data_IF_319517560627
#
_entry.id   IF_319517560627
#
_cell.length_a   1.000
_cell.length_b   1.000
_cell.length_c   1.000
_cell.angle_alpha   90.00
_cell.angle_beta   90.00
_cell.angle_gamma   90.00
#
_symmetry.space_group_name_H-M   'P 1'
#
loop_
_entity.id
_entity.type
_entity.pdbx_description
1 polymer ?
#
# COMPACT_ATOMS: atom_id res chain seq x y z
N UNK A 1 20.15 53.91 -39.95
CA UNK A 1 19.81 53.10 -41.16
C UNK A 1 20.29 51.60 -40.85
N UNK A 2 18.59 50.68 -40.57
CA UNK A 2 17.47 51.32 -41.32
C UNK A 2 16.73 49.70 -40.41
N UNK A 3 15.43 50.20 -40.51
CA UNK A 3 14.35 49.57 -40.39
C UNK A 3 14.49 48.07 -39.52
N UNK A 4 13.55 48.04 -38.01
CA UNK A 4 12.23 47.90 -38.14
C UNK A 4 11.48 47.34 -38.78
N UNK A 5 10.40 46.67 -37.73
CA UNK A 5 8.69 45.34 -37.79
C UNK A 5 9.50 43.88 -38.44
N UNK A 6 9.65 43.49 -37.32
CA UNK A 6 8.82 41.84 -37.44
C UNK A 6 7.59 41.75 -36.44
N UNK A 7 6.83 42.51 -36.09
CA UNK A 7 5.71 41.93 -35.57
C UNK A 7 4.81 40.82 -35.81
N UNK A 8 5.08 39.83 -35.73
CA UNK A 8 4.28 38.77 -36.04
C UNK A 8 3.24 38.71 -35.20
N UNK A 9 1.85 39.45 -35.36
CA UNK A 9 0.78 38.83 -34.68
C UNK A 9 0.57 37.23 -34.26
N UNK A 10 0.76 36.94 -33.29
CA UNK A 10 0.13 35.82 -32.67
C UNK A 10 -1.07 35.12 -33.49
N UNK A 11 -1.29 34.70 -34.59
CA UNK A 11 -2.94 33.91 -34.55
C UNK A 11 -2.72 32.88 -33.83
N UNK A 12 -3.37 33.05 -32.92
CA UNK A 12 -3.65 32.01 -32.22
C UNK A 12 -5.08 31.50 -33.09
N UNK A 13 -4.61 30.29 -34.22
CA UNK A 13 -5.71 29.55 -34.83
C UNK A 13 -6.49 28.82 -33.27
N UNK A 14 -7.17 29.16 -32.99
CA UNK A 14 -8.10 28.08 -32.31
C UNK A 14 -8.06 26.45 -33.71
N UNK A 15 -7.26 25.83 -33.51
CA UNK A 15 -7.08 24.59 -33.70
C UNK A 15 -8.64 24.01 -33.31
N UNK A 16 -9.64 23.30 -33.83
CA UNK A 16 -10.45 23.15 -33.85
C UNK A 16 -9.69 21.06 -33.26
N UNK A 17 -11.13 20.80 -32.25
CA UNK A 17 -10.41 19.79 -31.08
C UNK A 17 -9.98 18.26 -31.87
N UNK A 18 -8.97 18.46 -33.06
CA UNK A 18 -8.34 17.12 -34.00
C UNK A 18 -8.78 15.87 -32.82
N UNK A 19 -9.65 15.01 -33.60
CA UNK A 19 -9.83 13.97 -32.81
C UNK A 19 -8.19 12.92 -32.91
N UNK A 20 -7.26 13.44 -31.97
CA UNK A 20 -6.16 12.95 -31.74
C UNK A 20 -5.91 11.18 -31.49
N UNK A 21 -6.10 10.27 -31.79
CA UNK A 21 -6.12 9.31 -31.76
C UNK A 21 -5.13 8.29 -31.44
N UNK A 22 -4.82 7.70 -30.20
CA UNK A 22 -3.54 7.21 -29.94
C UNK A 22 -4.02 5.73 -29.85
N UNK A 23 -2.96 4.79 -30.66
CA UNK A 23 -3.27 3.27 -30.67
C UNK A 23 -3.35 2.85 -29.16
N UNK A 24 -2.12 3.19 -28.86
CA UNK A 24 -2.25 2.72 -27.15
C UNK A 24 -3.01 2.25 -26.34
N UNK A 25 -4.16 3.74 -26.30
CA UNK A 25 -5.40 3.28 -25.41
C UNK A 25 -6.43 2.42 -26.10
N UNK A 26 -6.38 1.42 -27.08
CA UNK A 26 -7.49 0.20 -26.99
C UNK A 26 -6.21 -1.03 -26.97
N UNK A 27 -4.75 -1.13 -26.54
CA UNK A 27 -4.73 -2.21 -26.04
C UNK A 27 -5.04 -2.86 -24.84
N UNK A 28 -6.09 -2.24 -23.52
CA UNK A 28 -6.40 -3.08 -23.16
C UNK A 28 -7.87 -3.55 -23.45
N UNK A 29 -8.31 -2.72 -24.27
CA UNK A 29 -9.85 -3.20 -24.77
C UNK A 29 -9.08 -3.87 -25.38
N UNK A 30 -8.39 -4.44 -26.54
CA UNK A 30 -8.30 -6.07 -27.25
C UNK A 30 -7.57 -6.76 -26.93
N UNK A 31 -6.73 -6.84 -25.87
CA UNK A 31 -6.56 -7.79 -24.67
C UNK A 31 -7.89 -8.53 -23.93
N UNK A 32 -8.76 -7.33 -23.29
CA UNK A 32 -9.84 -7.91 -22.67
C UNK A 32 -11.14 -8.33 -23.66
N UNK A 33 -10.83 -8.74 -25.06
CA UNK A 33 -11.78 -9.11 -25.99
C UNK A 33 -11.28 -10.15 -26.59
N UNK A 34 -10.08 -10.37 -26.47
CA UNK A 34 -9.38 -11.24 -27.09
C UNK A 34 -9.34 -12.69 -25.78
N UNK A 35 -9.62 -12.46 -24.36
CA UNK A 35 -9.54 -12.70 -23.32
C UNK A 35 -11.10 -13.69 -23.43
N UNK A 36 -12.28 -12.65 -23.46
CA UNK A 36 -13.42 -12.94 -23.75
C UNK A 36 -13.92 -14.21 -24.75
N UNK A 37 -13.17 -13.89 -25.56
CA UNK A 37 -13.01 -14.90 -26.98
C UNK A 37 -12.62 -16.19 -27.10
N UNK A 38 -11.66 -16.06 -26.33
CA UNK A 38 -10.85 -17.00 -25.84
C UNK A 38 -11.56 -18.26 -24.75
N UNK A 39 -12.10 -17.67 -23.89
CA UNK A 39 -12.93 -18.05 -22.95
C UNK A 39 -14.29 -18.70 -23.15
N UNK A 40 -14.86 -18.61 -23.84
CA UNK A 40 -16.45 -18.43 -24.92
C UNK A 40 -15.98 -19.76 -25.97
N UNK A 41 -15.31 -19.37 -26.74
CA UNK A 41 -14.89 -20.33 -28.06
C UNK A 41 -14.07 -21.74 -27.84
N UNK A 42 -13.22 -21.41 -26.59
CA UNK A 42 -12.49 -22.93 -26.21
C UNK A 42 -13.58 -23.74 -25.19
N UNK A 43 -13.75 -25.15 -24.97
CA UNK A 43 -14.28 -25.81 -24.20
C UNK A 43 -13.27 -25.84 -22.77
N UNK A 44 -14.07 -26.41 -21.99
CA UNK A 44 -13.62 -26.47 -20.65
C UNK A 44 -12.76 -28.03 -20.76
N UNK A 45 -11.66 -28.13 -20.10
CA UNK A 45 -10.91 -29.59 -20.03
C UNK A 45 -12.02 -30.52 -19.67
N UNK A 46 -12.19 -31.35 -20.45
CA UNK A 46 -12.79 -33.08 -19.29
C UNK A 46 -12.61 -33.17 -17.81
N UNK A 47 -12.02 -32.81 -17.55
CA UNK A 47 -10.67 -33.14 -16.66
C UNK A 47 -11.48 -32.49 -15.01
N UNK A 48 -11.93 -31.43 -16.00
CA UNK A 48 -12.46 -30.25 -14.52
C UNK A 48 -13.56 -30.68 -14.20
N UNK A 49 -14.01 -30.73 -12.47
CA UNK A 49 -14.66 -31.54 -11.93
C UNK A 49 -16.03 -30.61 -11.88
N UNK A 50 -15.35 -29.54 -11.67
CA UNK A 50 -15.96 -28.21 -10.93
C UNK A 50 -17.32 -27.47 -11.67
N UNK A 51 -18.38 -26.73 -10.91
CA UNK A 51 -19.43 -26.18 -11.62
C UNK A 51 -18.99 -25.13 -12.35
N UNK A 52 -19.21 -25.02 -13.45
CA UNK A 52 -19.08 -23.39 -14.30
C UNK A 52 -19.45 -22.07 -13.60
N UNK A 53 -18.92 -21.11 -13.44
CA UNK A 53 -19.66 -19.98 -13.07
C UNK A 53 -19.64 -18.85 -13.79
N UNK A 54 -20.40 -17.65 -13.71
CA UNK A 54 -20.72 -16.81 -15.05
C UNK A 54 -20.07 -15.03 -14.42
N UNK A 55 -18.89 -15.56 -13.52
CA UNK A 55 -18.74 -13.87 -12.51
C UNK A 55 -17.45 -13.75 -13.14
N UNK A 56 -16.54 -14.55 -14.19
CA UNK A 56 -15.39 -13.90 -14.96
C UNK A 56 -15.54 -13.11 -16.08
N UNK A 57 -17.21 -13.95 -16.77
CA UNK A 57 -17.69 -13.29 -17.78
C UNK A 57 -18.51 -12.18 -17.92
N UNK A 58 -18.55 -11.78 -16.86
CA UNK A 58 -19.22 -10.45 -16.05
C UNK A 58 -18.18 -9.53 -15.87
N UNK A 59 -17.25 -9.91 -15.59
CA UNK A 59 -16.15 -9.36 -14.80
C UNK A 59 -15.27 -8.40 -16.34
N UNK A 60 -15.02 -9.58 -16.99
CA UNK A 60 -14.37 -9.12 -18.41
C UNK A 60 -15.41 -8.01 -19.34
N UNK A 61 -16.88 -8.32 -19.61
CA UNK A 61 -17.87 -7.49 -19.78
C UNK A 61 -17.67 -6.07 -19.15
N UNK A 62 -17.53 -5.65 -18.03
CA UNK A 62 -17.20 -4.79 -17.16
C UNK A 62 -16.08 -4.46 -17.98
N UNK A 63 -14.85 -4.88 -17.52
CA UNK A 63 -13.87 -4.68 -18.25
C UNK A 63 -13.86 -3.84 -19.43
N UNK A 64 -14.03 -4.40 -20.08
CA UNK A 64 -14.40 -3.83 -21.53
C UNK A 64 -15.01 -2.90 -21.62
N UNK A 65 -16.28 -3.10 -21.07
CA UNK A 65 -17.03 -1.60 -20.84
C UNK A 65 -16.09 -0.50 -20.35
N UNK A 66 -15.48 -0.63 -19.19
CA UNK A 66 -14.70 0.65 -18.65
C UNK A 66 -13.01 1.18 -19.75
N UNK A 67 -13.05 -0.15 -19.87
CA UNK A 67 -11.41 -0.07 -20.96
C UNK A 67 -12.02 0.81 -22.19
N UNK A 68 -12.87 0.19 -23.28
CA UNK A 68 -13.72 1.29 -24.07
C UNK A 68 -14.53 2.38 -23.95
N UNK A 69 -14.98 3.00 -22.69
CA UNK A 69 -15.62 4.08 -22.58
C UNK A 69 -14.14 5.33 -21.94
N UNK A 70 -13.13 4.66 -21.10
CA UNK A 70 -11.98 5.55 -21.29
C UNK A 70 -11.17 5.70 -22.50
N UNK A 71 -11.22 4.94 -23.71
CA UNK A 71 -10.85 5.01 -24.77
C UNK A 71 -11.45 5.93 -25.32
N UNK A 72 -12.84 5.99 -25.66
CA UNK A 72 -14.03 6.95 -26.07
C UNK A 72 -13.41 8.41 -25.30
N UNK A 73 -13.16 8.39 -24.09
CA UNK A 73 -13.01 9.52 -22.98
C UNK A 73 -11.86 10.07 -23.65
N UNK A 74 -10.77 9.61 -24.04
CA UNK A 74 -9.24 9.63 -24.03
C UNK A 74 -9.37 10.63 -25.93
N UNK A 75 -10.16 10.56 -26.96
CA UNK A 75 -10.72 10.85 -27.79
C UNK A 75 -10.99 12.71 -27.76
N UNK A 76 -11.94 12.81 -26.86
CA UNK A 76 -12.21 14.43 -26.21
C UNK A 76 -11.41 14.75 -25.27
N UNK A 77 -10.36 14.51 -25.07
CA UNK A 77 -9.82 15.15 -23.48
C UNK A 77 -8.44 14.38 -23.47
N UNK A 78 -7.28 15.30 -23.67
CA UNK A 78 -5.94 15.12 -24.09
C UNK A 78 -5.34 14.82 -22.78
N UNK A 79 -5.99 15.36 -21.70
CA UNK A 79 -4.99 15.17 -20.41
C UNK A 79 -5.34 13.96 -20.13
N UNK A 80 -6.53 13.13 -20.36
CA UNK A 80 -6.72 11.96 -20.20
C UNK A 80 -6.12 11.02 -20.77
N UNK A 81 -6.15 11.14 -22.38
CA UNK A 81 -5.50 10.55 -23.02
C UNK A 81 -3.95 10.26 -22.82
N UNK A 82 -3.42 11.39 -22.37
CA UNK A 82 -1.94 10.99 -22.43
C UNK A 82 -1.40 10.00 -20.56
N UNK A 83 -2.18 10.25 -19.79
CA UNK A 83 -2.54 9.55 -18.84
C UNK A 83 -2.66 8.24 -18.61
N UNK A 84 -3.88 8.12 -19.38
CA UNK A 84 -4.47 6.75 -19.74
C UNK A 84 -3.53 5.82 -20.60
N UNK A 85 -2.80 6.05 -21.94
CA UNK A 85 -1.89 5.47 -22.73
C UNK A 85 -0.78 5.05 -22.12
N UNK A 86 -0.28 6.07 -21.35
CA UNK A 86 1.11 5.28 -20.42
C UNK A 86 0.73 4.34 -19.10
N UNK A 87 -0.38 4.44 -18.32
CA UNK A 87 -1.15 3.11 -18.00
C UNK A 87 -1.86 2.20 -18.63
N UNK A 88 -1.90 2.27 -20.21
CA UNK A 88 -2.65 0.81 -20.99
C UNK A 88 -1.77 -0.31 -20.88
N UNK A 89 -0.63 -0.02 -20.93
CA UNK A 89 0.51 -1.11 -20.90
C UNK A 89 0.24 -2.10 -19.84
N UNK A 90 0.69 -1.31 -18.71
CA UNK A 90 0.46 -1.63 -17.12
C UNK A 90 -0.90 -2.61 -17.09
N UNK A 91 -1.97 -2.17 -17.72
CA UNK A 91 -3.45 -2.43 -17.56
C UNK A 91 -3.45 -3.85 -18.56
N UNK A 92 -3.26 -3.43 -19.64
CA UNK A 92 -2.91 -4.88 -20.69
C UNK A 92 -2.10 -5.75 -20.18
N UNK A 93 -0.82 -5.68 -20.23
CA UNK A 93 -0.56 -6.66 -19.16
C UNK A 93 -0.96 -7.35 -17.61
N UNK A 94 -1.53 -6.97 -17.11
CA UNK A 94 -2.45 -7.38 -15.91
C UNK A 94 -4.00 -8.44 -16.67
N UNK A 95 -4.11 -7.68 -17.39
CA UNK A 95 -5.53 -8.34 -18.07
C UNK A 95 -5.10 -9.87 -18.99
N UNK A 96 -3.60 -9.75 -19.31
CA UNK A 96 -2.80 -10.99 -20.14
C UNK A 96 -3.20 -12.13 -19.23
N UNK A 97 -2.06 -11.35 -18.40
CA UNK A 97 -1.54 -12.49 -17.20
C UNK A 97 -2.60 -13.55 -16.26
N UNK A 98 -3.70 -12.66 -16.65
CA UNK A 98 -5.07 -13.12 -15.58
C UNK A 98 -5.43 -14.24 -17.03
N UNK A 99 -5.29 -13.64 -18.12
CA UNK A 99 -5.93 -14.21 -19.24
C UNK A 99 -4.75 -15.91 -19.43
N UNK A 100 -4.31 -15.69 -19.20
CA UNK A 100 -2.60 -17.00 -18.77
C UNK A 100 -2.79 -17.49 -18.07
N UNK A 101 -3.46 -17.39 -16.97
CA UNK A 101 -3.95 -17.94 -15.45
C UNK A 101 -4.90 -18.77 -15.80
N UNK A 102 -6.17 -18.11 -16.16
CA UNK A 102 -7.36 -18.64 -16.61
C UNK A 102 -7.14 -19.81 -17.57
N UNK A 103 -6.57 -19.59 -18.96
CA UNK A 103 -5.77 -20.79 -19.82
C UNK A 103 -5.21 -22.09 -19.37
N UNK A 104 -4.45 -21.66 -18.60
CA UNK A 104 -3.67 -22.94 -17.79
C UNK A 104 -4.56 -23.44 -16.59
N UNK A 105 -5.09 -22.98 -16.24
CA UNK A 105 -6.22 -23.55 -14.94
C UNK A 105 -7.31 -24.03 -15.84
N UNK A 106 -8.24 -23.41 -16.30
CA UNK A 106 -9.20 -24.37 -16.86
C UNK A 106 -9.26 -25.47 -18.09
N UNK A 107 -8.14 -24.32 -19.22
CA UNK A 107 -8.31 -25.45 -20.30
C UNK A 107 -6.84 -26.10 -20.70
N UNK A 108 -6.11 -25.99 -19.83
CA UNK A 108 -4.77 -26.99 -20.03
C UNK A 108 -4.60 -27.67 -19.05
N UNK A 109 -5.06 -27.47 -17.56
CA UNK A 109 -5.09 -28.21 -16.40
C UNK A 109 -3.62 -28.66 -16.09
N UNK A 110 -2.88 -27.80 -16.21
CA UNK A 110 -1.32 -27.57 -15.96
C UNK A 110 -1.00 -27.59 -14.73
N UNK A 111 -1.79 -26.67 -14.02
CA UNK A 111 -2.10 -26.70 -12.17
C UNK A 111 -2.72 -27.71 -11.66
N UNK A 112 -2.75 -28.32 -10.24
CA UNK A 112 -3.70 -28.43 -9.99
C UNK A 112 -4.89 -27.53 -9.53
N UNK A 113 -6.25 -27.56 -9.75
CA UNK A 113 -7.07 -26.36 -9.57
C UNK A 113 -7.69 -26.44 -8.24
N UNK A 114 -7.43 -26.72 -7.02
CA UNK A 114 -7.34 -27.05 -5.72
C UNK A 114 -6.38 -25.76 -5.42
N UNK A 115 -5.04 -25.88 -6.07
CA UNK A 115 -4.16 -24.83 -5.09
C UNK A 115 -4.28 -23.39 -6.14
N UNK A 116 -4.57 -23.67 -7.50
CA UNK A 116 -4.57 -22.34 -7.89
C UNK A 116 -5.98 -22.25 -8.92
N UNK A 117 -6.67 -21.58 -7.96
CA UNK A 117 -8.43 -21.52 -8.45
C UNK A 117 -8.37 -20.70 -9.55
N UNK A 118 -9.32 -20.63 -10.75
CA UNK A 118 -9.59 -19.67 -11.82
C UNK A 118 -9.86 -18.43 -11.11
N UNK A 119 -9.96 -17.45 -11.62
CA UNK A 119 -10.77 -16.14 -11.51
C UNK A 119 -12.27 -16.43 -11.17
N UNK A 120 -12.89 -16.86 -11.81
CA UNK A 120 -14.64 -16.83 -12.01
C UNK A 120 -13.99 -17.73 -10.04
N UNK A 121 -13.88 -17.74 -9.12
CA UNK A 121 -13.70 -18.66 -8.09
C UNK A 121 -13.69 -17.57 -6.95
N UNK A 122 -12.66 -17.08 -7.68
CA UNK A 122 -12.22 -15.58 -6.86
C UNK A 122 -12.69 -14.43 -6.44
N UNK A 123 -13.75 -14.44 -7.44
CA UNK A 123 -14.70 -13.44 -7.69
C UNK A 123 -16.29 -13.78 -7.17
N UNK A 124 -16.29 -14.64 -7.33
CA UNK A 124 -17.76 -15.64 -6.39
C UNK A 124 -17.25 -14.94 -4.77
N UNK A 125 -16.53 -15.71 -4.11
CA UNK A 125 -16.11 -14.98 -2.88
C UNK A 125 -15.99 -13.77 -2.58
N UNK A 126 -16.01 -12.72 -3.65
CA UNK A 126 -16.10 -11.35 -3.30
C UNK A 126 -17.80 -10.73 -3.28
N UNK A 127 -18.63 -11.80 -4.32
CA UNK A 127 -19.59 -11.50 -3.99
C UNK A 127 -21.01 -12.58 -3.29
N UNK A 128 -20.25 -13.63 -2.60
CA UNK A 128 -20.76 -14.65 -1.51
C UNK A 128 -20.84 -14.19 0.06
N UNK A 129 -18.86 -13.63 0.33
CA UNK A 129 -18.71 -13.64 1.20
C UNK A 129 -18.47 -11.88 2.23
N UNK A 130 -18.62 -11.32 0.80
CA UNK A 130 -18.15 -9.54 1.37
C UNK A 130 -18.44 -9.23 2.48
N UNK A 131 -19.05 -9.32 3.56
CA UNK A 131 -19.70 -8.82 4.85
C UNK A 131 -18.69 -9.79 5.48
N UNK A 132 -18.53 -10.69 5.57
CA UNK A 132 -17.76 -11.83 6.49
C UNK A 132 -16.31 -11.33 6.37
N UNK A 133 -15.05 -11.15 4.87
CA UNK A 133 -14.53 -10.45 4.84
C UNK A 133 -14.14 -8.92 5.35
N UNK A 134 -15.28 -8.33 5.19
CA UNK A 134 -15.35 -6.71 5.47
C UNK A 134 -15.30 -6.91 7.08
N UNK A 135 -16.34 -7.56 7.40
CA UNK A 135 -15.76 -7.57 9.73
C UNK A 135 -14.28 -8.47 9.74
N UNK A 136 -13.63 -9.25 9.09
CA UNK A 136 -12.70 -9.70 9.33
C UNK A 136 -11.42 -8.42 8.91
N UNK A 137 -11.51 -7.46 8.04
CA UNK A 137 -11.20 -6.06 7.76
C UNK A 137 -10.68 -5.42 8.77
N UNK A 138 -12.37 -5.50 9.69
CA UNK A 138 -12.65 -4.15 10.86
C UNK A 138 -11.70 -4.96 11.72
N UNK A 139 -11.80 -5.99 12.70
CA UNK A 139 -11.23 -6.63 12.95
C UNK A 139 -9.60 -6.21 13.04
N UNK A 140 -8.77 -6.22 11.89
CA UNK A 140 -7.25 -6.21 11.10
C UNK A 140 -7.06 -4.56 11.48
N UNK A 141 -8.21 -3.60 11.51
CA UNK A 141 -8.07 -2.21 10.96
C UNK A 141 -8.00 -2.10 12.66
N UNK A 142 -8.50 -2.65 13.31
CA UNK A 142 -8.90 -2.06 14.79
C UNK A 142 -7.82 -2.46 15.29
N UNK A 143 -6.92 -3.62 15.15
CA UNK A 143 -5.81 -4.23 15.92
C UNK A 143 -4.68 -3.33 15.25
N UNK A 144 -4.58 -3.30 14.10
CA UNK A 144 -3.89 -1.89 13.69
C UNK A 144 -3.62 -0.75 13.63
N UNK A 145 -4.43 -0.05 13.62
CA UNK A 145 -4.73 0.89 14.20
C UNK A 145 -4.55 1.28 16.33
N UNK A 146 -4.79 0.61 17.10
CA UNK A 146 -4.04 0.70 17.93
C UNK A 146 -3.29 0.43 18.39
N UNK A 147 -2.11 -0.37 17.82
CA UNK A 147 -0.80 -1.20 18.22
C UNK A 147 -0.04 0.21 17.13
N UNK A 148 -0.20 0.33 16.57
CA UNK A 148 0.33 1.30 15.22
C UNK A 148 0.29 2.53 15.96
N UNK A 149 -0.93 3.46 16.50
CA UNK A 149 -1.48 4.30 17.65
C UNK A 149 0.11 4.44 18.50
N UNK A 150 0.10 3.56 19.76
CA UNK A 150 0.51 3.16 20.64
C UNK A 150 2.23 3.38 20.31
N UNK A 151 2.87 2.66 18.95
CA UNK A 151 3.90 2.33 18.79
C UNK A 151 4.63 3.40 17.90
N UNK A 152 3.99 4.10 17.22
CA UNK A 152 4.55 5.53 16.77
C UNK A 152 4.11 6.59 17.84
N UNK A 153 3.57 6.50 18.83
CA UNK A 153 3.54 7.76 19.80
C UNK A 153 4.66 7.53 20.83
N UNK A 154 5.12 6.35 21.32
CA UNK A 154 5.78 6.13 22.51
C UNK A 154 7.37 6.00 21.29
N UNK A 155 6.98 5.17 19.69
CA UNK A 155 8.25 5.82 19.35
C UNK A 155 8.79 6.89 19.07
N UNK A 156 7.98 7.62 18.69
CA UNK A 156 8.64 9.52 18.28
C UNK A 156 8.79 10.14 19.80
N UNK A 157 8.57 9.35 20.60
CA UNK A 157 8.46 10.31 22.28
C UNK A 157 10.49 9.56 22.48
N UNK A 158 10.51 8.46 22.51
CA UNK A 158 11.67 7.98 22.38
C UNK A 158 12.55 8.45 21.81
N UNK A 159 12.23 8.63 20.54
CA UNK A 159 13.19 9.10 19.56
C UNK A 159 12.98 10.17 20.03
N UNK A 160 12.45 11.32 20.41
CA UNK A 160 12.90 12.82 20.73
C UNK A 160 13.78 12.63 22.01
N UNK A 161 13.40 12.02 23.52
CA UNK A 161 13.93 11.72 24.26
C UNK A 161 15.93 11.53 23.71
N UNK A 162 16.26 10.73 23.24
CA UNK A 162 17.17 9.54 22.91
C UNK A 162 18.42 10.68 21.86
N UNK A 163 17.58 11.61 21.29
CA UNK A 163 17.91 12.60 20.19
C UNK A 163 18.46 13.52 20.93
N UNK A 164 17.98 14.33 21.70
CA UNK A 164 18.33 15.12 22.20
C UNK A 164 18.97 15.32 23.67
N UNK A 165 18.63 14.30 24.79
CA UNK A 165 19.34 14.06 25.67
C UNK A 165 20.51 12.68 25.78
N UNK A 166 21.84 13.14 26.05
CA UNK A 166 23.06 12.66 26.37
C UNK A 166 22.41 11.44 27.56
N UNK A 167 21.82 11.82 28.08
CA UNK A 167 21.39 10.69 29.66
C UNK A 167 20.26 9.82 28.78
N UNK A 168 19.37 10.10 28.47
CA UNK A 168 18.31 9.42 27.81
C UNK A 168 19.08 8.49 26.60
N UNK A 169 20.14 8.93 25.88
CA UNK A 169 20.77 8.22 24.96
C UNK A 169 21.31 6.64 25.55
N UNK A 170 22.39 7.92 26.80
CA UNK A 170 23.25 6.40 27.26
C UNK A 170 22.18 5.12 28.01
N UNK A 171 21.16 5.34 28.53
CA UNK A 171 20.34 4.52 28.97
C UNK A 171 19.50 3.12 28.14
N UNK A 172 18.90 4.15 27.10
CA UNK A 172 18.02 3.28 25.98
C UNK A 172 18.93 2.93 24.94
N UNK A 173 19.99 3.31 24.35
CA UNK A 173 20.46 2.90 23.39
C UNK A 173 20.83 1.39 23.62
N UNK A 174 21.53 0.86 24.68
CA UNK A 174 21.44 -0.45 25.08
C UNK A 174 20.27 -1.43 24.27
N UNK A 175 19.37 -0.73 24.76
CA UNK A 175 17.59 -1.65 24.97
C UNK A 175 17.82 -1.46 23.43
N UNK A 176 18.03 -0.23 22.07
CA UNK A 176 17.27 -0.36 21.02
C UNK A 176 18.14 -1.02 20.38
N UNK A 177 19.84 -1.15 20.51
CA UNK A 177 21.06 -2.39 20.06
C UNK A 177 20.41 -3.78 20.32
N UNK A 178 19.90 -3.77 21.50
CA UNK A 178 19.51 -5.55 21.36
C UNK A 178 18.30 -5.91 21.31
N UNK A 179 17.19 -4.85 21.53
CA UNK A 179 15.88 -5.23 21.05
C UNK A 179 15.61 -5.26 19.85
N UNK A 180 16.28 -4.50 19.13
CA UNK A 180 16.13 -3.78 17.31
C UNK A 180 16.27 -4.82 16.83
N UNK A 181 18.03 -5.64 16.61
CA UNK A 181 17.65 -6.73 15.89
C UNK A 181 17.08 -7.70 15.37
N UNK A 182 15.87 -7.90 16.67
CA UNK A 182 15.25 -8.96 17.05
C UNK A 182 13.80 -8.78 16.64
N UNK A 183 13.51 -9.49 15.33
CA UNK A 183 11.94 -9.39 14.87
C UNK A 183 10.78 -9.43 15.52
N UNK A 184 9.96 -8.87 15.69
CA UNK A 184 8.31 -8.45 16.53
C UNK A 184 7.76 -9.49 16.83
N UNK A 185 8.17 -10.38 15.85
CA UNK A 185 7.45 -11.93 14.89
C UNK A 185 7.92 -12.68 16.09
N UNK A 186 8.95 -12.85 16.83
CA UNK A 186 10.18 -13.68 17.44
C UNK A 186 9.47 -13.40 19.45
N UNK A 187 8.75 -12.45 19.37
CA UNK A 187 8.38 -12.49 21.17
C UNK A 187 7.07 -12.66 21.33
N UNK A 188 6.69 -13.52 20.32
CA UNK A 188 4.89 -14.11 20.34
C UNK A 188 5.02 -14.63 21.56
N UNK A 189 5.92 -15.89 21.55
CA UNK A 189 5.55 -16.95 22.69
C UNK A 189 5.52 -15.85 23.91
N UNK A 190 6.20 -14.96 24.32
CA UNK A 190 6.79 -14.27 25.55
C UNK A 190 5.37 -13.30 25.63
N UNK A 191 4.95 -13.05 24.44
CA UNK A 191 3.27 -11.54 24.41
C UNK A 191 1.95 -13.01 25.18
N UNK A 192 1.83 -13.84 24.28
CA UNK A 192 0.96 -14.77 24.52
C UNK A 192 1.29 -14.84 26.06
N UNK A 193 2.35 -15.79 26.56
CA UNK A 193 2.30 -15.51 27.98
C UNK A 193 1.69 -14.47 29.04
N UNK A 194 2.34 -13.39 28.53
CA UNK A 194 2.73 -11.95 29.41
C UNK A 194 1.32 -11.57 29.42
N UNK A 195 0.41 -11.52 28.49
CA UNK A 195 -0.90 -10.71 28.30
C UNK A 195 -2.02 -11.49 28.39
N UNK A 196 -2.94 -10.83 29.00
CA UNK A 196 -3.96 -11.78 29.34
C UNK A 196 -5.26 -12.03 28.68
N UNK A 197 -5.03 -11.25 27.24
CA UNK A 197 -5.73 -12.24 25.82
C UNK A 197 -5.05 -11.94 24.42
N UNK A 198 -4.79 -12.51 23.69
CA UNK A 198 -4.21 -12.73 22.20
C UNK A 198 -4.38 -11.29 21.63
N UNK A 199 -5.47 -10.44 21.76
CA UNK A 199 -5.68 -9.32 21.24
C UNK A 199 -4.73 -8.28 22.27
N UNK A 200 -4.48 -7.92 23.35
CA UNK A 200 -3.56 -7.22 23.90
C UNK A 200 -2.05 -7.72 23.71
N UNK A 201 -1.93 -8.68 23.66
CA UNK A 201 -0.40 -9.90 22.86
C UNK A 201 -0.06 -8.74 21.26
N UNK A 202 -1.27 -9.48 20.78
CA UNK A 202 -0.91 -8.89 19.63
C UNK A 202 -1.01 -7.19 19.61
N UNK A 203 -1.97 -6.24 19.92
CA UNK A 203 -1.34 -4.74 19.90
C UNK A 203 -0.12 -4.56 20.21
N UNK A 204 0.19 -5.02 21.28
CA UNK A 204 1.92 -5.08 22.02
C UNK A 204 2.77 -5.16 21.04
N UNK A 205 2.80 -6.25 20.28
CA UNK A 205 3.68 -6.89 19.35
C UNK A 205 3.62 -5.99 17.66
N UNK A 206 2.36 -5.43 17.38
CA UNK A 206 2.33 -4.39 16.95
C UNK A 206 2.84 -3.26 16.72
N UNK A 207 2.75 -2.51 18.39
CA UNK A 207 3.44 -1.43 19.01
C UNK A 207 4.72 -1.38 18.88
N UNK A 208 5.59 -2.57 19.08
CA UNK A 208 6.94 -2.83 19.28
C UNK A 208 7.51 -3.01 17.99
N UNK A 209 7.08 -3.46 16.79
CA UNK A 209 7.89 -3.02 15.16
C UNK A 209 7.40 -1.88 14.77
N UNK A 210 6.22 -1.25 14.73
CA UNK A 210 6.44 0.06 14.91
C UNK A 210 7.67 0.91 15.92
N UNK A 211 7.55 0.85 16.62
CA UNK A 211 8.16 1.96 18.24
C UNK A 211 10.04 1.72 17.24
N UNK A 212 10.64 0.58 16.95
CA UNK A 212 11.54 0.62 17.10
C UNK A 212 12.10 1.59 15.52
N UNK A 213 11.55 1.06 14.66
CA UNK A 213 12.47 2.38 12.89
C UNK A 213 11.97 3.51 13.73
N UNK A 214 10.81 3.51 14.17
CA UNK A 214 10.25 5.36 14.54
C UNK A 214 11.39 5.51 15.65
N UNK A 215 11.97 4.92 16.76
CA UNK A 215 12.84 5.82 17.54
C UNK A 215 13.51 5.54 16.99
N UNK A 216 14.49 4.98 16.18
CA UNK A 216 16.15 4.99 15.60
C UNK A 216 16.01 6.30 14.47
N UNK A 217 15.11 6.36 13.54
CA UNK A 217 14.72 6.95 12.75
C UNK A 217 15.03 8.96 13.16
N UNK A 218 13.99 9.03 13.91
CA UNK A 218 13.53 10.14 14.91
C UNK A 218 14.59 10.37 15.54
N UNK A 219 15.32 9.62 16.30
CA UNK A 219 16.88 10.11 17.37
C UNK A 219 17.44 10.91 16.22
N UNK A 220 18.20 9.73 15.22
CA UNK A 220 19.34 9.98 14.20
C UNK A 220 18.57 11.32 13.31
N UNK A 221 17.15 11.82 13.04
CA UNK A 221 16.70 12.88 12.87
C UNK A 221 17.40 14.15 14.01
N UNK A 222 16.86 14.12 14.73
CA UNK A 222 16.86 15.27 16.15
C UNK A 222 18.40 15.37 16.04
N UNK A 223 19.66 14.51 16.33
CA UNK A 223 20.71 14.45 16.43
C UNK A 223 21.68 15.27 15.46
N UNK A 224 21.47 14.97 14.39
CA UNK A 224 22.00 15.54 12.84
C UNK A 224 21.37 17.02 12.46
N UNK A 225 20.47 17.48 13.19
CA UNK A 225 20.02 18.96 13.56
C UNK A 225 21.39 20.06 13.07
N UNK A 226 21.53 21.02 12.71
CA UNK A 226 22.88 21.61 12.35
C UNK A 226 22.86 22.57 14.05
N UNK A 227 24.10 22.21 14.25
CA UNK A 227 24.42 23.12 15.62
C UNK A 227 24.05 24.70 15.92
N UNK A 228 24.45 25.25 14.27
CA UNK A 228 24.13 26.69 14.26
C UNK A 228 22.72 27.53 14.41
N UNK A 229 21.91 26.22 14.23
CA UNK A 229 20.56 26.63 14.02
C UNK A 229 19.90 26.79 16.65
N UNK A 230 21.04 25.77 17.18
CA UNK A 230 20.64 25.76 17.89
C UNK A 230 21.37 27.07 18.75
N UNK A 231 22.80 27.33 18.36
CA UNK A 231 23.44 28.59 18.82
C UNK A 231 22.82 29.64 18.48
N UNK A 232 22.41 30.16 17.37
CA UNK A 232 21.17 31.07 17.18
C UNK A 232 20.26 31.40 18.00
N UNK A 233 19.28 30.09 18.03
CA UNK A 233 18.22 30.27 18.51
C UNK A 233 18.64 30.41 20.46
N UNK A 234 20.03 30.35 20.92
CA UNK A 234 20.80 30.34 22.20
C UNK A 234 20.72 31.89 22.28
N UNK A 235 21.35 32.84 21.29
CA UNK A 235 21.32 33.96 21.61
C UNK A 235 20.21 34.99 21.26
N UNK A 236 19.30 34.76 20.77
CA UNK A 236 17.62 34.73 21.39
C UNK A 236 17.11 34.24 22.44
N UNK A 237 17.30 33.90 23.07
CA UNK A 237 16.95 33.41 24.17
C UNK A 237 16.27 32.23 24.54
N UNK A 238 15.56 31.65 23.28
CA UNK A 238 14.98 30.49 23.24
C UNK A 238 15.05 29.12 24.62
N UNK A 239 14.10 29.16 24.84
CA UNK A 239 14.09 28.03 25.95
C UNK A 239 14.50 26.22 25.20
N UNK A 240 14.50 25.31 25.96
CA UNK A 240 15.18 23.87 25.39
C UNK A 240 14.12 23.45 24.98
N UNK A 241 12.43 23.88 25.48
CA UNK A 241 11.25 23.11 24.62
C UNK A 241 11.04 23.59 23.62
N UNK A 242 11.37 25.43 23.51
CA UNK A 242 10.90 25.90 22.36
C UNK A 242 12.43 25.37 21.18
N UNK A 243 13.32 25.29 21.71
CA UNK A 243 14.67 24.35 20.70
C UNK A 243 14.20 22.81 19.98
N UNK A 244 13.63 22.02 20.92
CA UNK A 244 12.91 20.63 20.37
C UNK A 244 11.99 21.29 19.56
N UNK A 245 11.12 21.81 19.98
CA UNK A 245 9.72 21.76 18.97
C UNK A 245 9.70 23.05 17.57
N UNK A 246 10.40 23.67 17.75
CA UNK A 246 10.24 24.56 16.82
C UNK A 246 11.63 24.64 16.15
N UNK A 247 12.38 24.15 16.15
CA UNK A 247 13.61 23.88 15.40
C UNK A 247 13.98 22.73 15.14
N UNK A 248 14.66 21.27 16.32
CA UNK A 248 14.51 19.98 16.00
C UNK A 248 13.96 19.38 15.37
N UNK A 249 12.65 18.94 15.93
CA UNK A 249 11.14 19.03 15.72
C UNK A 249 11.24 18.41 13.87
N UNK A 250 11.11 20.05 13.84
CA UNK A 250 10.41 20.48 12.11
C UNK A 250 11.75 19.90 10.91
N UNK A 251 12.76 19.92 11.74
CA UNK A 251 14.39 19.61 10.99
C UNK A 251 13.49 18.47 10.77
N UNK A 252 13.52 17.89 11.47
CA UNK A 252 13.85 15.89 11.49
C UNK A 252 12.59 15.63 11.21
N UNK A 253 11.33 16.41 10.74
CA UNK A 253 10.31 15.92 10.61
C UNK A 253 10.41 14.39 9.23
N UNK A 254 11.40 14.97 7.91
CA UNK A 254 11.73 14.11 6.97
C UNK A 254 11.88 12.62 7.30
N UNK A 255 12.98 12.33 8.41
CA UNK A 255 13.49 11.07 8.95
C UNK A 255 12.61 10.66 9.76
N UNK A 256 11.76 11.08 10.56
CA UNK A 256 10.37 10.73 11.44
C UNK A 256 9.82 9.98 10.59
N UNK A 257 9.23 10.79 9.27
CA UNK A 257 8.41 10.17 8.39
C UNK A 257 8.97 9.05 7.86
N UNK A 258 10.11 8.80 7.65
CA UNK A 258 10.94 7.69 7.38
C UNK A 258 10.85 6.17 7.99
N UNK A 259 10.73 6.55 9.29
CA UNK A 259 10.64 6.27 10.44
C UNK A 259 9.37 5.58 10.59
N UNK A 260 8.49 6.51 10.70
CA UNK A 260 6.49 6.07 10.19
C UNK A 260 6.65 4.69 9.66
N UNK A 261 7.18 5.58 8.16
CA UNK A 261 6.94 4.26 6.76
C UNK A 261 7.39 2.72 7.28
N UNK A 262 8.86 3.25 8.07
CA UNK A 262 9.28 1.84 7.80
C UNK A 262 8.53 1.21 8.88
N UNK A 263 8.39 1.87 10.02
CA UNK A 263 7.03 1.11 11.24
C UNK A 263 6.07 0.44 10.64
N UNK A 264 4.95 1.21 9.53
CA UNK A 264 3.67 0.41 8.94
C UNK A 264 4.69 -0.15 7.62
N UNK A 265 5.06 -0.43 7.63
CA UNK A 265 5.35 -2.01 6.67
C UNK A 265 5.85 -3.28 7.59
N UNK A 266 6.79 -2.69 8.85
CA UNK A 266 6.81 -3.59 10.01
C UNK A 266 5.28 -4.56 10.56
N UNK A 267 4.54 -3.24 10.50
CA UNK A 267 3.56 -3.77 11.49
C UNK A 267 2.44 -4.58 10.59
N UNK A 268 2.18 -4.19 9.08
CA UNK A 268 1.59 -5.27 8.44
C UNK A 268 1.89 -6.49 8.24
N UNK A 269 3.54 -6.63 8.37
CA UNK A 269 4.02 -8.18 8.86
C UNK A 269 4.03 -8.72 9.86
N UNK A 270 3.61 -7.91 10.97
CA UNK A 270 3.46 -8.52 12.68
C UNK A 270 2.26 -8.78 13.09
N UNK A 271 1.24 -7.81 11.91
CA UNK A 271 -0.39 -7.84 12.05
C UNK A 271 -0.42 -9.41 11.61
N UNK A 272 -0.30 -9.47 10.51
CA UNK A 272 -0.08 -10.86 9.76
C UNK A 272 0.03 -12.13 10.65
N UNK A 273 1.37 -11.88 11.07
CA UNK A 273 1.70 -13.24 11.74
C UNK A 273 0.81 -12.86 13.26
N UNK A 274 0.52 -12.07 13.86
CA UNK A 274 -0.41 -11.82 15.71
C UNK A 274 -1.45 -12.79 15.01
N UNK A 275 -2.44 -11.70 13.94
CA UNK A 275 -3.89 -12.57 13.73
C UNK A 275 -3.59 -13.74 13.37
N UNK A 276 -2.48 -14.85 12.97
CA UNK A 276 -2.38 -16.00 12.85
C UNK A 276 -2.33 -16.84 14.28
N UNK A 277 -2.19 -16.66 15.03
CA UNK A 277 -1.55 -17.12 16.24
C UNK A 277 -2.38 -17.06 17.42
N UNK A 278 -3.48 -16.56 17.29
CA UNK A 278 -4.19 -16.20 18.60
C UNK A 278 -5.56 -15.46 18.87
N UNK A 279 -6.19 -14.60 17.59
CA UNK A 279 -7.37 -14.10 17.24
C UNK A 279 -8.45 -14.60 16.56
N UNK A 280 -9.81 -14.39 17.03
CA UNK A 280 -10.60 -15.40 16.76
C UNK A 280 -11.57 -14.39 15.23
N UNK A 281 -11.12 -12.96 14.98
CA UNK A 281 -11.48 -12.71 13.83
C UNK A 281 -10.25 -11.74 13.37
N UNK A 282 -9.99 -11.68 11.96
CA UNK A 282 -8.79 -10.65 11.29
C UNK A 282 -8.89 -11.66 9.75
N UNK A 283 -8.23 -10.66 9.16
CA UNK A 283 -7.85 -11.11 7.73
C UNK A 283 -6.26 -12.38 7.64
N UNK A 284 -5.67 -12.23 8.65
CA UNK A 284 -4.48 -12.85 8.68
C UNK A 284 -4.99 -14.21 9.27
N UNK A 285 -6.19 -14.39 10.38
CA UNK A 285 -6.84 -15.72 10.55
C UNK A 285 -7.67 -16.16 9.57
N UNK A 286 -8.35 -15.22 8.91
CA UNK A 286 -9.39 -15.70 7.71
C UNK A 286 -8.08 -16.76 6.67
N UNK A 287 -7.01 -16.05 6.23
CA UNK A 287 -6.29 -16.57 5.37
C UNK A 287 -5.91 -17.66 5.49
N UNK A 288 -5.57 -17.97 6.81
CA UNK A 288 -4.87 -19.44 7.97
C UNK A 288 -5.97 -20.23 7.72
N UNK A 289 -7.14 -19.90 8.09
CA UNK A 289 -8.64 -20.75 8.33
C UNK A 289 -8.73 -21.19 6.69
N UNK A 290 -8.76 -20.69 6.13
CA UNK A 290 -9.34 -20.92 4.47
C UNK A 290 -8.18 -21.73 3.92
N UNK A 291 -6.59 -21.97 4.17
CA UNK A 291 -5.75 -22.28 3.53
C UNK A 291 -6.12 -23.85 4.38
N UNK A 292 -6.09 -23.70 5.60
CA UNK A 292 -6.55 -25.02 6.34
C UNK A 292 -7.53 -26.04 5.88
N UNK A 293 -8.65 -25.37 5.38
CA UNK A 293 -9.80 -25.56 4.43
C UNK A 293 -9.42 -25.96 3.48
N UNK A 294 -8.59 -25.74 2.64
CA UNK A 294 -7.83 -25.94 1.36
C UNK A 294 -9.01 -25.70 0.49
N UNK A 295 -9.15 -23.98 0.59
CA UNK A 295 -10.32 -23.49 -0.23
C UNK A 295 -9.13 -22.00 -0.53
N UNK A 296 -8.51 -22.23 -1.61
CA UNK A 296 -7.64 -21.47 -2.16
C UNK A 296 -7.93 -20.29 -2.81
N UNK A 297 -9.33 -20.57 -3.15
CA UNK A 297 -9.95 -19.32 -3.68
C UNK A 297 -10.18 -17.92 -3.19
N UNK A 298 -10.81 -18.23 -1.52
CA UNK A 298 -10.63 -17.44 -0.63
C UNK A 298 -9.09 -16.91 -0.10
N UNK A 299 -8.29 -17.65 -0.20
CA UNK A 299 -6.97 -17.51 0.45
C UNK A 299 -6.42 -16.30 -0.35
N UNK A 300 -6.98 -16.25 -1.78
CA UNK A 300 -6.77 -15.36 -2.96
C UNK A 300 -7.41 -14.42 -2.36
N UNK A 301 -8.38 -14.21 -2.43
CA UNK A 301 -9.36 -13.27 -2.31
C UNK A 301 -8.89 -12.14 -0.83
N UNK A 302 -8.68 -13.02 0.36
CA UNK A 302 -8.07 -12.39 1.40
C UNK A 302 -6.82 -11.48 1.00
N UNK A 303 -5.90 -12.39 0.42
CA UNK A 303 -4.58 -11.45 -0.12
C UNK A 303 -4.74 -10.44 -0.73
N UNK A 304 -5.66 -10.18 -2.00
CA UNK A 304 -6.16 -9.04 -2.85
C UNK A 304 -6.75 -7.98 -1.85
N UNK A 305 -7.47 -8.69 -0.92
CA UNK A 305 -7.97 -7.55 0.31
C UNK A 305 -6.87 -6.83 1.10
N UNK A 306 -6.06 -7.34 1.04
CA UNK A 306 -4.89 -6.65 2.12
C UNK A 306 -3.88 -6.09 0.92
N UNK A 307 -3.65 -6.83 0.27
CA UNK A 307 -2.93 -6.15 -0.86
C UNK A 307 -3.64 -4.73 -0.83
N UNK A 308 -4.78 -4.17 -1.17
CA UNK A 308 -5.80 -3.44 -1.59
C UNK A 308 -5.19 -2.60 -0.27
N UNK A 309 -5.52 -2.74 0.88
CA UNK A 309 -6.14 -2.28 2.11
C UNK A 309 -4.62 -1.66 2.20
N UNK A 310 -3.49 -2.03 2.42
CA UNK A 310 -2.19 -1.45 2.90
C UNK A 310 -1.45 -0.75 1.69
N UNK A 311 -2.13 -1.38 0.23
CA UNK A 311 -1.46 0.21 -0.78
C UNK A 311 -2.21 1.46 -0.42
N UNK A 312 -3.51 1.28 -0.11
CA UNK A 312 -4.53 2.19 0.24
C UNK A 312 -3.55 2.78 1.51
N UNK A 313 -3.58 2.39 2.99
CA UNK A 313 -3.01 3.08 3.74
C UNK A 313 -1.15 3.39 3.81
N UNK A 314 -0.65 3.23 2.85
CA UNK A 314 0.76 3.68 2.66
C UNK A 314 0.19 4.74 1.66
N UNK A 315 -0.67 4.83 0.84
CA UNK A 315 -0.70 6.33 -0.13
C UNK A 315 -1.48 7.19 0.41
N UNK A 316 -2.22 6.68 1.68
CA UNK A 316 -2.75 7.91 2.54
C UNK A 316 -1.88 8.44 3.02
N UNK A 317 -0.77 7.46 3.94
CA UNK A 317 0.39 8.32 4.58
C UNK A 317 1.28 8.92 3.66
N UNK A 318 1.59 8.89 2.38
CA UNK A 318 2.42 9.22 1.60
C UNK A 318 2.01 10.92 1.44
N UNK A 319 0.95 10.77 1.48
CA UNK A 319 -0.17 12.10 1.20
C UNK A 319 -0.42 12.80 2.00
N UNK A 320 -0.23 12.22 3.18
CA UNK A 320 -0.05 13.20 4.54
C UNK A 320 1.74 14.06 4.43
N UNK A 321 2.06 12.83 4.26
CA UNK A 321 3.77 13.26 4.25
C UNK A 321 3.91 14.84 3.33
N UNK A 322 3.18 14.49 2.43
CA UNK A 322 3.84 15.52 1.36
C UNK A 322 3.07 16.48 1.22
N UNK A 323 1.85 16.44 2.51
CA UNK A 323 1.13 17.78 2.58
C UNK A 323 1.78 18.59 4.26
N UNK A 324 2.44 18.06 4.51
CA UNK A 324 3.10 18.05 5.95
C UNK A 324 4.51 18.60 5.29
N UNK A 325 5.46 18.03 4.96
CA UNK A 325 6.62 18.34 3.97
C UNK A 325 6.76 19.58 2.97
N UNK A 326 5.33 19.92 2.87
CA UNK A 326 5.38 20.74 1.43
C UNK A 326 6.07 22.18 1.24
N UNK A 327 6.72 22.47 2.49
CA UNK A 327 7.79 23.44 2.49
C UNK A 327 9.46 22.84 2.40
N UNK A 328 9.65 21.71 1.86
CA UNK A 328 10.82 21.16 2.08
C UNK A 328 10.92 21.15 0.59
N UNK A 329 12.06 21.78 -0.41
CA UNK A 329 12.17 21.78 -1.73
C UNK A 329 13.15 20.58 -2.40
N UNK A 330 12.29 19.96 -3.16
CA UNK A 330 13.18 18.88 -3.48
C UNK A 330 12.72 17.47 -3.03
N UNK A 331 11.69 17.54 -2.35
CA UNK A 331 11.06 16.27 -2.31
C UNK A 331 10.44 15.41 -3.47
N UNK A 332 10.82 14.23 -3.97
CA UNK A 332 10.01 13.53 -5.00
C UNK A 332 8.65 13.39 -4.45
N UNK A 333 7.59 13.82 -5.12
CA UNK A 333 5.95 13.74 -4.96
C UNK A 333 5.53 11.99 -5.65
N UNK A 334 4.88 11.33 -4.71
CA UNK A 334 5.04 10.11 -5.25
C UNK A 334 3.38 10.10 -6.01
#
# INVERSE_FOLDING_TARGET
MSDISNTGIAVTSRENPAIVFNIKTLLPTFSALLALLVHLLMPNSPRYTQKPLPYFTIALIITIGITLGLALLSLFNEKVREKYAYKSWFITTVIALLNILNFVTLKLMLLPAIYFPNPDRILKVFMEEWQFILKCLAYSGRLLGLGYILGATIGITTGILVGWSKGWSYWVNPLIKILGPIPSTAWVPIALVSFANSFQASVFLIALAVWFPTTVLTSSGISNVKNAYFEVSSTLGASTLQKIFKIALPDAMPSIFIGIFNGTCSSFITLMTAEMLGVKFGIGWYINWQREMLSYANVYAGLMVIAFTFSFIITLMFKVRDRVLGWQKGVIKW
#
